data_IF_473147994867
#
_entry.id   IF_473147994867
#
_cell.length_a   1.000
_cell.length_b   1.000
_cell.length_c   1.000
_cell.angle_alpha   90.00
_cell.angle_beta   90.00
_cell.angle_gamma   90.00
#
_symmetry.space_group_name_H-M   'P 1'
#
loop_
_entity.id
_entity.type
_entity.pdbx_description
1 polymer ?
#
# COMPACT_ATOMS: atom_id res chain seq x y z
N UNK A 1 5.87 17.48 -16.25
CA UNK A 1 4.23 17.46 -15.31
C UNK A 1 3.65 16.15 -15.77
N UNK A 2 3.23 15.92 -17.25
CA UNK A 2 2.47 14.67 -16.49
C UNK A 2 3.15 13.24 -15.82
N UNK A 3 4.38 12.79 -16.23
CA UNK A 3 5.15 11.71 -15.62
C UNK A 3 5.52 12.02 -14.25
N UNK A 4 5.31 13.07 -13.63
CA UNK A 4 5.55 13.54 -12.32
C UNK A 4 4.64 12.99 -11.39
N UNK A 5 3.72 13.77 -11.90
CA UNK A 5 1.96 13.47 -11.55
C UNK A 5 1.77 11.60 -11.19
N UNK A 6 1.86 11.21 -12.23
CA UNK A 6 1.76 9.35 -12.87
C UNK A 6 2.43 9.13 -11.29
N UNK A 7 3.99 9.56 -11.54
CA UNK A 7 5.17 8.82 -10.53
C UNK A 7 4.31 8.80 -8.76
N UNK A 8 3.73 10.56 -8.64
CA UNK A 8 3.20 10.34 -7.56
C UNK A 8 2.11 9.86 -7.12
N UNK A 9 1.35 9.77 -7.85
CA UNK A 9 -0.17 8.55 -7.81
C UNK A 9 0.22 7.22 -7.42
N UNK A 10 0.93 6.57 -8.47
CA UNK A 10 1.70 5.27 -8.07
C UNK A 10 2.31 4.84 -6.97
N UNK A 11 2.98 6.13 -6.48
CA UNK A 11 3.59 6.22 -4.78
C UNK A 11 2.46 6.09 -4.08
N UNK A 12 0.88 7.09 -4.11
CA UNK A 12 0.22 7.34 -3.40
C UNK A 12 -0.44 5.83 -3.37
N UNK A 13 -0.66 5.33 -4.01
CA UNK A 13 -1.59 4.06 -3.96
C UNK A 13 -1.03 2.63 -3.24
N UNK A 14 0.68 3.26 -3.59
CA UNK A 14 1.45 1.81 -2.65
C UNK A 14 1.19 2.45 -1.27
N UNK A 15 1.04 3.92 -0.87
CA UNK A 15 0.84 4.50 0.66
C UNK A 15 -0.32 3.66 0.99
N UNK A 16 -1.42 3.63 0.60
CA UNK A 16 -3.03 3.80 0.71
C UNK A 16 -3.20 2.07 1.33
N UNK A 17 -2.42 1.61 0.33
CA UNK A 17 -2.44 0.28 0.71
C UNK A 17 -1.67 -0.77 1.81
N UNK A 18 -0.57 0.25 2.21
CA UNK A 18 0.19 -0.34 3.55
C UNK A 18 0.20 0.40 4.53
N UNK A 19 -0.79 1.84 4.68
CA UNK A 19 -1.53 2.46 5.57
C UNK A 19 -2.48 1.61 6.21
N UNK A 20 -3.60 1.23 5.23
CA UNK A 20 -5.00 0.32 5.50
C UNK A 20 -3.97 -1.12 6.64
N UNK A 21 -3.25 -1.90 5.82
CA UNK A 21 -2.88 -2.75 6.66
C UNK A 21 -1.51 -2.80 7.95
N UNK A 22 -0.76 -1.75 7.86
CA UNK A 22 -0.44 -0.69 9.05
C UNK A 22 -1.39 -0.67 10.10
N UNK A 23 -2.03 0.29 10.18
CA UNK A 23 -3.65 0.14 10.93
C UNK A 23 -4.24 -0.67 11.32
N UNK A 24 -4.18 -1.67 10.72
CA UNK A 24 -5.08 -3.10 10.97
C UNK A 24 -4.06 -3.75 12.19
N UNK A 25 -2.57 -3.95 11.42
CA UNK A 25 -2.22 -4.66 12.52
C UNK A 25 -1.19 -4.56 13.70
N UNK A 26 -2.15 -3.28 14.24
CA UNK A 26 -1.91 -2.77 15.63
C UNK A 26 -3.29 -2.88 16.42
N UNK A 27 -4.37 -3.71 16.08
CA UNK A 27 -5.48 -3.96 15.95
C UNK A 27 -5.63 -5.73 16.49
N UNK A 28 -6.78 -6.17 17.03
CA UNK A 28 -7.24 -7.30 17.59
C UNK A 28 -6.75 -8.94 16.35
N UNK A 29 -7.08 -8.00 15.53
CA UNK A 29 -6.81 -8.44 13.66
C UNK A 29 -5.69 -8.24 12.88
N UNK A 30 -4.24 -8.45 13.19
CA UNK A 30 -3.42 -8.24 12.15
C UNK A 30 -3.59 -8.19 10.96
N UNK A 31 -4.46 -9.08 10.60
CA UNK A 31 -4.26 -9.25 8.65
C UNK A 31 -5.94 -9.03 8.59
N UNK A 32 -6.13 -8.55 7.11
CA UNK A 32 -7.31 -8.26 6.21
C UNK A 32 -7.74 -9.46 5.19
N UNK A 33 -8.78 -9.72 5.34
CA UNK A 33 -9.35 -10.91 4.25
C UNK A 33 -10.59 -10.47 3.13
N UNK A 34 -9.98 -10.52 2.35
CA UNK A 34 -10.34 -10.54 0.69
C UNK A 34 -10.79 -11.52 0.09
N UNK A 35 -11.77 -11.01 -0.93
CA UNK A 35 -12.23 -11.68 -2.03
C UNK A 35 -10.63 -11.61 -2.91
N UNK A 36 -10.25 -12.93 -3.58
CA UNK A 36 -8.90 -12.56 -4.45
C UNK A 36 -8.91 -11.95 -5.52
N UNK A 37 -10.40 -12.19 -6.34
CA UNK A 37 -10.95 -10.95 -7.19
C UNK A 37 -10.75 -9.60 -6.94
N UNK A 38 -11.62 -9.04 -6.10
CA UNK A 38 -11.55 -8.05 -5.16
C UNK A 38 -9.82 -7.47 -4.30
N UNK A 39 -9.03 -8.44 -3.90
CA UNK A 39 -7.76 -7.97 -3.75
C UNK A 39 -6.65 -7.96 -5.21
N UNK A 40 -6.80 -9.17 -6.18
CA UNK A 40 -5.36 -8.98 -6.60
C UNK A 40 -5.98 -7.27 -7.77
N UNK A 41 -7.36 -7.13 -7.94
CA UNK A 41 -7.65 -5.79 -8.67
C UNK A 41 -7.24 -5.35 -9.84
N UNK A 42 -7.25 -7.14 -11.00
CA UNK A 42 -6.96 -6.91 -12.23
C UNK A 42 -7.33 -5.95 -13.56
N UNK A 43 -9.22 -5.68 -13.04
CA UNK A 43 -9.33 -4.68 -13.93
C UNK A 43 -9.16 -2.81 -13.65
N UNK A 44 -7.94 -2.68 -12.24
CA UNK A 44 -7.51 -1.55 -12.12
C UNK A 44 -5.92 -1.34 -12.47
N UNK A 45 -5.59 -1.49 -13.36
CA UNK A 45 -3.85 -1.94 -13.66
C UNK A 45 -3.01 -0.94 -12.94
N UNK A 46 -3.34 0.04 -12.34
CA UNK A 46 -1.99 0.46 -11.62
C UNK A 46 -2.40 0.02 -10.10
N UNK A 47 -3.80 -0.05 -9.56
CA UNK A 47 -3.80 -0.88 -7.97
C UNK A 47 -3.34 -2.70 -7.77
N UNK A 48 -3.40 -3.09 -9.03
CA UNK A 48 -2.81 -4.55 -9.54
C UNK A 48 -1.07 -4.20 -9.29
N UNK A 49 -0.79 -3.29 -9.91
CA UNK A 49 0.78 -2.97 -10.24
C UNK A 49 1.25 -2.88 -8.77
N UNK A 50 0.60 -1.76 -8.24
CA UNK A 50 0.74 -1.09 -6.82
C UNK A 50 0.88 -2.74 -5.39
N UNK A 51 -0.04 -3.74 -5.79
CA UNK A 51 -0.08 -4.63 -5.02
C UNK A 51 0.85 -5.66 -5.35
N UNK A 52 1.18 -5.95 -6.65
CA UNK A 52 2.57 -6.98 -6.81
C UNK A 52 3.52 -6.38 -6.88
N UNK A 53 3.66 -4.90 -7.14
CA UNK A 53 5.20 -4.55 -6.53
C UNK A 53 5.52 -4.48 -4.68
N UNK A 54 4.38 -4.23 -4.02
CA UNK A 54 4.24 -4.42 -2.47
C UNK A 54 4.87 -6.12 -2.10
N UNK A 55 4.01 -7.22 -3.04
CA UNK A 55 4.37 -8.72 -2.89
C UNK A 55 6.12 -9.19 -3.41
N UNK A 56 6.49 -8.47 -4.10
CA UNK A 56 7.36 -8.54 -4.47
C UNK A 56 8.67 -8.02 -3.70
N UNK A 57 8.32 -6.96 -3.25
CA UNK A 57 9.31 -6.70 -2.33
C UNK A 57 8.98 -7.45 -0.86
N UNK A 58 8.19 -7.83 -0.18
CA UNK A 58 8.27 -8.89 0.57
C UNK A 58 7.26 -7.62 1.81
N UNK A 59 7.06 -6.43 1.67
CA UNK A 59 6.40 -5.78 2.30
C UNK A 59 4.98 -6.20 2.85
N UNK A 60 4.20 -6.68 2.05
CA UNK A 60 3.20 -7.23 2.29
C UNK A 60 3.18 -9.04 2.09
N UNK A 61 2.78 -9.84 3.04
CA UNK A 61 2.39 -11.20 2.95
C UNK A 61 1.01 -11.09 2.13
N UNK A 62 0.79 -12.03 1.39
CA UNK A 62 -1.08 -12.56 0.81
C UNK A 62 -1.24 -14.03 0.67
N UNK A 63 -1.49 -14.72 1.74
CA UNK A 63 -2.28 -16.48 2.05
C UNK A 63 -3.38 -16.76 1.93
N UNK A 64 -3.51 -17.81 0.94
CA UNK A 64 -5.13 -18.47 0.75
C UNK A 64 -5.55 -18.52 2.30
N UNK A 65 -7.04 -18.62 2.89
CA UNK A 65 -7.21 -18.73 3.53
C UNK A 65 -8.13 -20.43 4.13
N UNK A 66 -7.74 -20.82 4.92
CA UNK A 66 -7.89 -22.11 5.03
C UNK A 66 -9.54 -22.87 4.58
N UNK A 67 -9.74 -23.64 4.08
CA UNK A 67 -11.36 -24.05 3.74
C UNK A 67 -12.40 -22.66 2.67
N UNK A 68 -11.21 -21.60 2.68
CA UNK A 68 -12.23 -20.75 1.69
C UNK A 68 -11.09 -20.28 0.15
N UNK A 69 -11.38 -21.09 -0.39
CA UNK A 69 -9.76 -20.63 -1.56
C UNK A 69 -9.95 -19.90 -2.55
N UNK A 70 -11.31 -18.90 -2.21
CA UNK A 70 -11.42 -17.76 -3.00
C UNK A 70 -11.24 -16.69 -2.24
N UNK A 71 -10.73 -16.72 -1.47
CA UNK A 71 -10.51 -15.76 0.16
C UNK A 71 -8.66 -15.82 -0.05
N UNK A 72 -8.73 -14.30 0.65
CA UNK A 72 -7.27 -13.88 0.83
C UNK A 72 -6.83 -13.64 1.50
N UNK A 73 -6.18 -13.72 2.99
CA UNK A 73 -5.53 -12.80 4.14
C UNK A 73 -4.33 -12.36 4.12
N UNK A 74 -4.42 -10.98 4.45
CA UNK A 74 -3.34 -10.12 3.59
C UNK A 74 -2.82 -9.72 5.38
N UNK A 75 -1.58 -9.58 5.61
CA UNK A 75 -0.70 -8.57 5.82
C UNK A 75 0.55 -8.08 5.90
N UNK A 76 0.43 -6.66 6.60
CA UNK A 76 1.69 -5.88 6.13
C UNK A 76 3.42 -6.84 6.93
N UNK A 77 4.46 -6.54 6.62
CA UNK A 77 5.44 -7.89 7.08
C UNK A 77 6.33 -6.64 7.89
N UNK A 78 7.13 -6.97 8.89
CA UNK A 78 8.20 -6.02 9.48
C UNK A 78 8.95 -5.08 8.19
N UNK A 79 9.73 -5.40 7.62
CA UNK A 79 9.75 -4.80 6.22
C UNK A 79 8.59 -3.89 5.68
N UNK A 80 8.05 -4.27 5.96
CA UNK A 80 6.40 -3.01 5.69
C UNK A 80 6.16 -2.23 6.41
N UNK A 81 6.01 -2.38 7.21
CA UNK A 81 6.04 -1.50 8.73
C UNK A 81 7.17 -0.32 8.85
N UNK A 82 8.51 -0.86 8.71
CA UNK A 82 9.81 -0.40 8.47
C UNK A 82 9.43 0.76 7.32
N UNK A 83 8.95 0.43 6.21
CA UNK A 83 9.23 1.00 5.30
C UNK A 83 7.76 2.45 5.10
N UNK A 84 6.68 1.90 6.06
CA UNK A 84 5.73 3.06 6.12
C UNK A 84 6.20 3.70 6.95
N UNK A 85 6.91 3.52 8.13
CA UNK A 85 7.25 4.56 9.30
C UNK A 85 8.36 5.56 8.81
N UNK A 86 9.44 4.96 8.21
CA UNK A 86 10.73 6.12 7.67
C UNK A 86 10.36 7.04 6.96
N UNK A 87 8.63 6.88 5.85
CA UNK A 87 8.56 7.51 5.24
C UNK A 87 7.38 8.72 5.62
N UNK A 88 6.88 7.97 6.60
CA UNK A 88 5.89 8.69 7.58
C UNK A 88 6.55 9.96 8.18
N UNK A 89 7.44 9.61 8.62
CA UNK A 89 8.33 10.29 9.58
C UNK A 89 9.09 11.36 8.82
N UNK A 90 9.72 11.02 7.65
CA UNK A 90 10.34 11.80 6.66
C UNK A 90 9.66 12.87 5.86
N UNK A 91 8.46 12.76 5.95
CA UNK A 91 7.12 13.57 5.95
C UNK A 91 6.79 13.27 4.43
N UNK A 92 6.97 12.29 3.70
CA UNK A 92 6.72 11.60 2.25
C UNK A 92 5.12 10.43 2.37
N UNK A 93 4.92 10.02 4.17
CA UNK A 93 3.95 9.12 4.34
C UNK A 93 2.69 9.68 4.16
N UNK A 94 2.40 11.21 4.02
CA UNK A 94 1.21 11.77 4.25
C UNK A 94 0.62 12.54 3.23
N UNK A 95 0.77 12.12 1.72
CA UNK A 95 0.65 12.74 0.85
C UNK A 95 0.51 14.08 0.16
N UNK A 96 0.89 14.89 1.21
CA UNK A 96 1.15 16.55 1.38
C UNK A 96 2.29 17.15 1.36
N UNK A 97 3.48 16.85 1.80
CA UNK A 97 5.01 17.30 1.92
C UNK A 97 5.43 17.28 0.24
N UNK A 98 4.92 16.45 -0.28
CA UNK A 98 5.07 16.46 -2.35
C UNK A 98 4.81 17.68 -2.85
N UNK A 99 3.08 18.07 -2.36
CA UNK A 99 2.83 19.29 -2.74
C UNK A 99 2.98 20.70 -2.49
N UNK A 100 3.72 21.09 -1.21
CA UNK A 100 3.55 22.44 -0.75
C UNK A 100 5.01 22.72 -1.06
N UNK A 101 5.71 21.73 -1.63
CA UNK A 101 7.55 22.49 -2.33
C UNK A 101 7.39 23.08 -3.36
N UNK A 102 6.43 23.30 -4.10
CA UNK A 102 5.95 23.70 -5.05
C UNK A 102 4.79 25.07 -5.15
N UNK A 103 4.76 25.42 -4.19
CA UNK A 103 3.90 26.16 -4.17
C UNK A 103 4.07 27.58 -3.34
N UNK A 104 5.16 27.51 -3.00
CA UNK A 104 5.79 28.79 -2.53
C UNK A 104 7.00 29.19 -2.62
N UNK A 105 7.46 29.24 -4.40
CA UNK A 105 8.84 30.40 -4.51
C UNK A 105 7.75 31.25 -5.86
N UNK A 106 7.49 32.67 -5.25
CA UNK A 106 7.26 33.93 -6.20
C UNK A 106 6.81 33.79 -7.17
#
# INVERSE_FOLDING_TARGET
MERESQIKQRIQERYDIVEALYSSWFTENPTLVFPKEKFYQREHIEKHRAITYLLNKGYIVANSVENEPEMVEISITSDGIDFYEQDFLSGKGNGWSIVTEHSDKE
#
